data_IF_854609195274
#
_entry.id   IF_854609195274
#
_cell.length_a   1.000
_cell.length_b   1.000
_cell.length_c   1.000
_cell.angle_alpha   90.00
_cell.angle_beta   90.00
_cell.angle_gamma   90.00
#
_symmetry.space_group_name_H-M   'P 1'
#
loop_
_entity.id
_entity.type
_entity.pdbx_description
1 polymer ?
#
# COMPACT_ATOMS: atom_id res chain seq x y z
N UNK A 1 -32.56 12.31 6.08
CA UNK A 1 -31.61 13.03 4.81
C UNK A 1 -30.05 12.30 5.24
N UNK A 2 -29.63 11.47 4.48
CA UNK A 2 -28.85 10.26 4.55
C UNK A 2 -27.61 11.15 4.19
N UNK A 3 -26.91 11.99 5.17
CA UNK A 3 -25.22 12.70 4.64
C UNK A 3 -24.19 11.91 5.27
N UNK A 4 -24.57 10.16 5.48
CA UNK A 4 -23.62 9.60 5.90
C UNK A 4 -23.41 8.61 4.45
N UNK A 5 -24.15 8.05 4.09
CA UNK A 5 -23.96 6.56 2.90
C UNK A 5 -23.35 6.75 2.00
N UNK A 6 -22.95 8.23 1.23
CA UNK A 6 -22.60 8.53 -0.38
C UNK A 6 -21.06 8.40 0.23
N UNK A 7 -20.46 9.03 1.55
CA UNK A 7 -19.19 9.03 1.88
C UNK A 7 -18.47 7.48 2.30
N UNK A 8 -19.47 6.83 2.57
CA UNK A 8 -18.80 5.29 3.17
C UNK A 8 -18.89 4.47 1.72
N UNK A 9 -19.46 4.75 0.48
CA UNK A 9 -19.60 3.84 -0.52
C UNK A 9 -18.64 4.63 -1.36
N UNK A 10 -18.27 5.94 -0.96
CA UNK A 10 -16.80 6.71 -1.41
C UNK A 10 -15.77 5.78 -0.90
N UNK A 11 -15.63 5.80 0.07
CA UNK A 11 -13.95 5.21 0.87
C UNK A 11 -14.46 3.52 0.81
N UNK A 12 -15.51 2.27 -0.27
CA UNK A 12 -15.00 1.58 -0.51
C UNK A 12 -14.89 1.13 -1.41
N UNK A 13 -14.95 1.97 -2.57
CA UNK A 13 -14.47 2.39 -4.24
C UNK A 13 -12.94 2.84 -4.08
N UNK A 14 -12.64 3.52 -3.01
CA UNK A 14 -11.62 3.63 -3.19
C UNK A 14 -10.42 2.80 -2.35
N UNK A 15 -10.76 1.75 -1.81
CA UNK A 15 -9.99 0.62 -1.06
C UNK A 15 -10.24 -0.74 -2.07
N UNK A 16 -11.60 -0.71 -2.55
CA UNK A 16 -11.54 -1.61 -3.62
C UNK A 16 -10.70 -1.32 -5.65
N UNK A 17 -10.38 0.46 -5.55
CA UNK A 17 -9.42 0.48 -6.29
C UNK A 17 -8.13 0.25 -6.22
N UNK A 18 -7.51 0.64 -4.80
CA UNK A 18 -6.23 -0.20 -4.71
C UNK A 18 -6.17 -1.72 -4.71
N UNK A 19 -6.76 -2.36 -3.70
CA UNK A 19 -6.81 -3.66 -4.17
C UNK A 19 -6.94 -4.12 -5.51
N UNK A 20 -7.49 -3.34 -6.82
CA UNK A 20 -7.61 -4.19 -8.01
C UNK A 20 -6.04 -3.31 -8.53
N UNK A 21 -5.47 -1.74 -8.21
CA UNK A 21 -4.42 -2.16 -8.73
C UNK A 21 -3.31 -2.85 -8.36
N UNK A 22 -3.54 -3.57 -6.78
CA UNK A 22 -2.22 -4.63 -6.38
C UNK A 22 -2.70 -5.68 -7.00
N UNK A 23 -3.32 -6.02 -7.09
CA UNK A 23 -3.98 -7.81 -7.68
C UNK A 23 -3.43 -7.48 -9.42
N UNK A 24 -3.39 -6.47 -10.28
CA UNK A 24 -3.73 -6.61 -11.92
C UNK A 24 -2.01 -6.66 -11.58
N UNK A 25 -1.11 -6.00 -10.56
CA UNK A 25 0.15 -5.34 -10.98
C UNK A 25 0.90 -6.94 -10.46
N UNK A 26 0.34 -7.72 -9.81
CA UNK A 26 0.47 -9.22 -9.24
C UNK A 26 2.05 -8.67 -7.83
N UNK A 27 2.03 -7.37 -7.20
CA UNK A 27 1.71 -7.08 -5.97
C UNK A 27 2.06 -7.68 -4.94
N UNK A 28 1.56 -8.65 -4.63
CA UNK A 28 1.35 -9.60 -3.59
C UNK A 28 2.68 -10.69 -2.87
N UNK A 29 3.24 -11.29 -4.30
CA UNK A 29 4.75 -11.59 -4.54
C UNK A 29 5.85 -10.64 -3.58
N UNK A 30 6.27 -10.60 -2.17
CA UNK A 30 6.93 -10.21 -1.31
C UNK A 30 8.53 -10.28 -1.84
N UNK A 31 8.70 -11.44 -2.80
CA UNK A 31 10.41 -11.45 -3.03
C UNK A 31 10.47 -10.50 -4.58
N UNK A 32 9.10 -10.05 -5.21
CA UNK A 32 9.27 -9.38 -6.59
C UNK A 32 8.47 -8.02 -6.42
N UNK A 33 8.35 -7.33 -4.94
CA UNK A 33 7.58 -5.99 -4.75
C UNK A 33 8.46 -5.87 -3.38
N UNK A 34 8.99 -4.53 -3.55
CA UNK A 34 9.37 -3.52 -2.53
C UNK A 34 8.38 -3.08 -1.85
N UNK A 35 9.05 -3.55 -0.60
CA UNK A 35 8.13 -2.30 0.61
C UNK A 35 8.08 -0.76 0.72
N UNK A 36 7.08 -0.64 1.37
CA UNK A 36 6.60 0.90 1.06
C UNK A 36 7.56 1.44 2.06
N UNK A 37 8.93 2.66 1.14
CA UNK A 37 10.21 3.43 1.96
C UNK A 37 11.06 2.06 1.81
N UNK A 38 11.10 1.27 1.46
CA UNK A 38 12.52 0.31 1.23
C UNK A 38 13.39 0.59 -0.13
N UNK A 39 14.49 0.62 0.91
CA UNK A 39 15.32 1.21 -0.09
C UNK A 39 16.05 -0.29 -1.00
N UNK A 40 16.24 0.09 -2.19
CA UNK A 40 16.72 -0.67 -3.57
C UNK A 40 17.91 -1.64 -2.81
N UNK A 41 18.77 -1.52 -1.89
CA UNK A 41 20.43 -2.02 -1.08
C UNK A 41 19.11 -2.95 -0.44
N UNK A 42 18.14 -2.79 0.50
CA UNK A 42 17.52 -2.90 1.35
C UNK A 42 16.07 -4.30 0.54
N UNK A 43 16.17 -3.96 -0.48
CA UNK A 43 15.14 -4.82 -0.71
C UNK A 43 15.66 -5.99 -1.74
N UNK A 44 17.39 -5.54 -2.30
CA UNK A 44 17.90 -6.81 -2.96
C UNK A 44 18.65 -7.40 -1.97
N UNK A 45 19.24 -6.51 -1.08
CA UNK A 45 19.57 -7.87 0.60
C UNK A 45 18.40 -8.90 0.94
N UNK A 46 17.25 -8.36 1.04
CA UNK A 46 16.47 -9.52 1.52
C UNK A 46 16.09 -10.40 0.25
N UNK A 47 15.94 -9.82 -0.87
CA UNK A 47 15.47 -11.14 -2.03
C UNK A 47 16.50 -11.13 -3.02
N UNK A 48 17.83 -11.33 -2.28
CA UNK A 48 19.18 -11.68 -3.71
C UNK A 48 18.59 -13.14 -3.89
N UNK A 49 18.49 -14.27 -3.41
CA UNK A 49 18.94 -15.67 -3.37
C UNK A 49 17.42 -15.40 -4.91
N UNK A 50 16.27 -15.25 -4.42
CA UNK A 50 15.28 -15.11 -5.54
C UNK A 50 15.71 -14.96 -6.84
N UNK A 51 16.38 -13.43 -6.76
CA UNK A 51 17.10 -12.45 -8.14
C UNK A 51 18.04 -13.54 -8.77
N UNK A 52 19.19 -14.02 -7.55
CA UNK A 52 20.18 -14.64 -7.94
C UNK A 52 19.43 -16.34 -9.03
N UNK A 53 18.92 -16.92 -8.42
CA UNK A 53 17.97 -18.22 -9.09
C UNK A 53 17.02 -17.11 -10.51
N UNK A 54 16.71 -16.54 -10.70
CA UNK A 54 16.30 -16.00 -11.67
C UNK A 54 17.14 -15.74 -13.09
N UNK A 55 17.70 -14.68 -12.09
CA UNK A 55 19.44 -14.66 -13.45
C UNK A 55 19.79 -15.87 -13.85
N UNK A 56 20.53 -16.86 -13.05
CA UNK A 56 20.80 -18.09 -12.98
C UNK A 56 20.07 -18.98 -14.34
N UNK A 57 18.79 -19.41 -14.37
CA UNK A 57 17.42 -19.74 -15.29
C UNK A 57 17.98 -18.74 -16.63
N UNK A 58 18.56 -18.28 -16.63
CA UNK A 58 18.45 -17.24 -18.14
C UNK A 58 19.98 -17.26 -18.22
N UNK A 59 21.02 -17.21 -17.84
CA UNK A 59 22.59 -16.99 -18.33
C UNK A 59 23.07 -18.11 -17.98
N UNK A 60 22.49 -19.28 -16.56
CA UNK A 60 24.01 -20.19 -16.35
C UNK A 60 25.17 -19.19 -15.64
N UNK A 61 25.30 -17.78 -15.46
CA UNK A 61 26.38 -17.21 -14.98
C UNK A 61 26.50 -17.66 -13.14
N UNK A 62 27.87 -17.78 -12.85
CA UNK A 62 27.75 -18.33 -11.45
C UNK A 62 29.24 -17.10 -10.91
N UNK A 63 29.00 -17.04 -9.71
CA UNK A 63 30.04 -16.07 -8.91
C UNK A 63 29.48 -14.89 -8.60
N UNK A 64 30.72 -14.19 -9.16
CA UNK A 64 30.38 -12.83 -8.98
C UNK A 64 29.48 -12.23 -10.35
N UNK A 65 29.59 -12.75 -11.57
CA UNK A 65 28.81 -12.52 -12.71
C UNK A 65 27.01 -12.20 -12.09
N UNK A 66 27.17 -13.84 -11.75
CA UNK A 66 25.75 -14.22 -10.91
C UNK A 66 24.85 -13.50 -9.99
N UNK A 67 25.91 -12.74 -9.18
CA UNK A 67 25.27 -11.38 -8.16
C UNK A 67 24.82 -10.51 -8.98
N UNK A 68 25.50 -10.12 -9.82
CA UNK A 68 25.73 -8.93 -10.72
C UNK A 68 23.94 -8.83 -11.27
N UNK A 69 24.26 -9.89 -12.40
CA UNK A 69 22.74 -10.19 -13.02
C UNK A 69 21.49 -9.98 -12.00
N UNK A 70 21.55 -11.07 -10.97
CA UNK A 70 20.39 -10.92 -10.08
C UNK A 70 20.34 -9.40 -9.28
N UNK A 71 21.22 -8.57 -9.08
CA UNK A 71 21.48 -7.50 -8.69
C UNK A 71 20.47 -6.13 -9.99
N UNK A 72 20.74 -6.39 -11.16
CA UNK A 72 20.38 -5.51 -12.51
C UNK A 72 19.18 -6.17 -12.75
N UNK A 73 18.01 -7.40 -12.17
CA UNK A 73 17.15 -8.02 -12.47
C UNK A 73 16.52 -7.26 -11.18
N UNK A 74 16.87 -7.10 -10.00
CA UNK A 74 16.21 -6.40 -9.08
C UNK A 74 16.06 -5.10 -9.23
N UNK A 75 17.38 -4.33 -9.55
CA UNK A 75 17.42 -2.74 -10.01
C UNK A 75 15.92 -2.55 -10.61
N UNK A 76 15.82 -3.31 -12.26
CA UNK A 76 14.94 -2.91 -12.47
C UNK A 76 13.89 -3.22 -12.23
N UNK A 77 13.06 -4.31 -11.88
CA UNK A 77 12.04 -4.33 -11.08
C UNK A 77 11.63 -3.32 -10.02
N UNK A 78 12.55 -2.78 -9.36
CA UNK A 78 12.52 -1.85 -8.49
C UNK A 78 12.23 -0.39 -8.83
N UNK A 79 12.76 -0.36 -10.36
CA UNK A 79 12.25 1.55 -10.70
C UNK A 79 10.93 1.10 -11.37
N UNK A 80 10.39 0.25 -12.00
CA UNK A 80 9.08 -0.28 -12.30
C UNK A 80 8.46 0.04 -11.52
N UNK A 81 8.28 -0.59 -10.18
CA UNK A 81 6.85 -0.66 -9.21
C UNK A 81 7.28 0.65 -8.34
N UNK A 82 8.47 1.32 -8.41
CA UNK A 82 8.64 2.38 -7.37
C UNK A 82 7.87 3.40 -7.97
N UNK A 83 7.56 4.27 -9.14
CA UNK A 83 6.28 5.20 -8.93
C UNK A 83 5.17 4.77 -8.62
N UNK A 84 4.58 3.42 -8.76
CA UNK A 84 3.52 2.96 -8.79
C UNK A 84 3.08 2.81 -7.32
N UNK A 85 4.06 2.31 -6.43
CA UNK A 85 4.09 2.19 -5.01
C UNK A 85 4.34 3.48 -4.37
N UNK A 86 4.72 4.44 -4.75
CA UNK A 86 4.91 5.73 -4.35
C UNK A 86 3.29 6.04 -4.83
N UNK A 87 2.48 6.09 -6.11
CA UNK A 87 1.47 6.90 -6.19
C UNK A 87 0.51 5.76 -4.76
N UNK A 88 0.63 4.34 -4.93
CA UNK A 88 -0.54 3.79 -3.96
C UNK A 88 -0.25 4.22 -2.47
N UNK A 89 1.17 4.68 -1.85
CA UNK A 89 1.29 5.12 -0.87
C UNK A 89 0.48 6.98 -0.49
N UNK A 90 0.52 6.98 -1.49
CA UNK A 90 -0.39 8.67 -1.51
C UNK A 90 -1.32 8.34 -1.66
N UNK A 91 -2.31 7.39 -1.95
CA UNK A 91 -3.74 6.82 -1.82
C UNK A 91 -3.91 6.40 -0.80
N UNK A 92 -3.51 5.67 0.12
CA UNK A 92 -3.47 4.78 0.95
C UNK A 92 -3.32 5.94 2.42
N UNK A 93 -2.10 6.75 2.00
CA UNK A 93 -2.21 7.80 3.44
C UNK A 93 -3.78 8.92 3.42
N UNK A 94 -3.83 9.34 2.02
CA UNK A 94 -4.99 9.93 1.91
C UNK A 94 -6.47 8.76 2.21
N UNK A 95 -6.65 8.04 2.25
CA UNK A 95 -8.01 7.13 2.33
C UNK A 95 -7.42 7.20 4.44
N UNK A 96 -6.94 6.86 4.80
CA UNK A 96 -6.67 6.66 6.22
C UNK A 96 -6.72 7.97 7.13
N UNK A 97 -5.83 9.09 6.70
CA UNK A 97 -6.98 10.51 7.30
C UNK A 97 -8.32 10.99 6.88
N UNK A 98 -8.80 10.29 5.74
CA UNK A 98 -10.36 10.33 5.56
C UNK A 98 -11.13 9.50 6.89
N UNK A 99 -10.53 8.44 6.70
CA UNK A 99 -11.33 7.85 7.81
C UNK A 99 -11.22 7.80 9.28
N UNK A 100 -9.96 8.36 9.63
CA UNK A 100 -10.10 9.04 11.16
C UNK A 100 -10.51 10.07 11.71
N UNK A 101 -10.91 11.20 10.57
CA UNK A 101 -11.75 12.49 10.34
C UNK A 101 -12.93 11.75 10.61
N UNK A 102 -13.76 10.70 9.94
CA UNK A 102 -14.87 10.32 9.90
C UNK A 102 -15.45 9.81 11.14
N UNK A 103 -14.41 9.21 11.65
CA UNK A 103 -14.28 8.46 13.60
C UNK A 103 -14.69 10.09 14.36
N UNK A 104 -13.53 10.74 14.25
CA UNK A 104 -13.69 11.90 15.00
C UNK A 104 -14.97 13.00 14.85
N UNK A 105 -15.87 13.16 14.43
CA UNK A 105 -16.75 13.77 13.46
C UNK A 105 -18.27 12.63 14.07
N UNK A 106 -17.90 11.50 14.00
CA UNK A 106 -18.79 10.69 15.00
C UNK A 106 -19.12 10.68 16.12
N UNK A 107 -17.77 10.63 16.57
CA UNK A 107 -17.60 10.71 18.12
C UNK A 107 -18.54 12.19 18.87
N UNK A 108 -18.00 13.01 17.92
CA UNK A 108 -18.30 14.36 18.68
C UNK A 108 -19.68 14.68 18.45
N UNK A 109 -20.58 14.22 17.35
CA UNK A 109 -22.05 13.89 17.45
C UNK A 109 -22.81 13.41 18.77
N UNK A 110 -22.16 12.34 18.78
CA UNK A 110 -23.24 11.39 20.26
C UNK A 110 -22.81 11.93 21.64
N UNK A 111 -21.83 12.75 22.18
CA UNK A 111 -21.67 13.45 22.77
C UNK A 111 -22.55 14.66 23.42
N UNK A 112 -23.31 15.21 22.41
CA UNK A 112 -24.32 16.18 22.52
C UNK A 112 -25.40 16.05 22.59
N UNK A 113 -25.96 14.73 22.92
CA UNK A 113 -27.20 14.66 22.99
C UNK A 113 -27.70 14.31 24.17
N UNK A 114 -27.22 14.27 25.19
CA UNK A 114 -27.53 14.46 26.66
C UNK A 114 -27.53 15.74 27.46
N UNK A 115 -28.87 16.30 27.60
CA UNK A 115 -28.58 17.68 27.93
C UNK A 115 -30.01 18.92 28.05
N UNK A 116 -31.01 18.05 27.69
CA UNK A 116 -32.28 18.89 27.19
C UNK A 116 -33.21 18.08 28.12
N UNK A 117 -33.03 17.74 29.23
CA UNK A 117 -34.39 17.23 29.94
C UNK A 117 -35.10 18.90 30.75
N UNK A 118 -35.65 19.57 30.39
CA UNK A 118 -36.06 20.79 31.45
C UNK A 118 -36.55 20.58 32.19
N UNK A 119 -36.18 21.44 33.41
CA UNK A 119 -37.26 21.67 34.41
C UNK A 119 -38.84 21.93 34.26
N UNK A 120 -39.32 20.84 35.33
CA UNK A 120 -41.27 21.70 34.92
C UNK A 120 -41.47 21.75 36.42
N UNK A 121 -41.81 22.48 37.03
CA UNK A 121 -42.38 23.13 38.74
C UNK A 121 -43.03 22.24 38.66
#
# INVERSE_FOLDING_TARGET
MIKGEGKTLRRKEKRLRIEQIRANLGLSDSQRTPMPGESLKDFYKRTNMYWQMAAHEHTQHTGKELRKDGFDLALVRYRELKPVLDELAVLEAEQKAEEEQGIEISSKTKGKKKGKNLTIK
#
